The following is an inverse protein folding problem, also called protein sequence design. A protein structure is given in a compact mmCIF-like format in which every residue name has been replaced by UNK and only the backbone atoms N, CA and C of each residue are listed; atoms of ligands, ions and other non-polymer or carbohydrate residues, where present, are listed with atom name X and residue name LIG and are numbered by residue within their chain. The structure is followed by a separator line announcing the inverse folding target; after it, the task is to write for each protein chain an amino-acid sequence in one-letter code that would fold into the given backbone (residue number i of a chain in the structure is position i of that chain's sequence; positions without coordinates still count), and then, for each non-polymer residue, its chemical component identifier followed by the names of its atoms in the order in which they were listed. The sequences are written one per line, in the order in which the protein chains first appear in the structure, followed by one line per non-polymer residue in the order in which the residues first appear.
data_IF_874502638777
#
_entry.id   IF_874502638777
#
_cell.length_a   1.000
_cell.length_b   1.000
_cell.length_c   1.000
_cell.angle_alpha   90.00
_cell.angle_beta   90.00
_cell.angle_gamma   90.00
#
_symmetry.space_group_name_H-M   'P 1'
#
loop_
_entity.id
_entity.type
_entity.pdbx_description
1 polymer ?
#
# COMPACT_ATOMS: atom_id res chain seq x y z
N UNK A 1 -7.46 8.40 38.46
CA UNK A 1 -6.46 7.26 38.32
C UNK A 1 -5.21 8.21 38.82
N UNK A 2 -4.73 7.40 40.08
CA UNK A 2 -3.73 8.52 40.95
C UNK A 2 -2.44 8.58 39.75
N UNK A 3 -1.46 9.26 40.05
CA UNK A 3 -0.08 9.69 39.45
C UNK A 3 0.36 8.21 39.83
N UNK A 4 0.56 7.56 40.79
CA UNK A 4 1.27 5.87 40.25
C UNK A 4 0.31 5.24 39.64
N UNK A 5 -0.65 5.44 39.68
CA UNK A 5 -1.70 4.05 38.73
C UNK A 5 -1.58 4.73 36.64
N UNK A 6 -0.82 5.87 36.95
CA UNK A 6 -0.78 6.70 35.55
C UNK A 6 0.64 6.23 35.14
N UNK A 7 1.58 6.27 35.88
CA UNK A 7 3.43 5.44 36.05
C UNK A 7 3.29 3.98 35.93
N UNK A 8 2.05 3.19 36.68
CA UNK A 8 2.22 1.49 36.15
C UNK A 8 1.65 1.42 34.92
N UNK A 9 0.55 2.01 34.20
CA UNK A 9 -0.06 2.26 32.72
C UNK A 9 1.10 2.54 32.30
N UNK A 10 2.07 3.68 31.85
CA UNK A 10 2.88 4.15 30.97
C UNK A 10 4.60 2.82 30.78
N UNK A 11 4.53 2.35 32.65
CA UNK A 11 5.74 1.49 32.62
C UNK A 11 5.39 0.45 31.79
N UNK A 12 3.58 0.16 31.68
CA UNK A 12 3.76 -1.67 31.02
C UNK A 12 3.43 -1.06 29.39
N UNK A 13 2.63 -0.29 29.33
CA UNK A 13 2.62 0.32 28.36
C UNK A 13 4.21 0.32 26.88
N UNK A 14 5.60 0.55 27.71
CA UNK A 14 6.55 0.96 28.09
C UNK A 14 7.36 -0.48 27.62
N UNK A 15 7.04 -2.00 28.25
CA UNK A 15 7.63 -2.72 28.27
C UNK A 15 6.84 -3.35 27.45
N UNK A 16 5.38 -3.25 26.57
CA UNK A 16 4.95 -3.79 25.80
C UNK A 16 5.50 -3.18 24.20
N UNK A 17 5.83 -1.75 24.20
CA UNK A 17 6.84 -1.32 23.54
C UNK A 17 7.91 -2.38 22.92
N UNK A 18 8.41 -2.61 24.20
CA UNK A 18 10.28 -3.07 23.77
C UNK A 18 9.73 -4.39 23.12
N UNK A 19 8.72 -5.13 24.01
CA UNK A 19 8.65 -6.66 23.45
C UNK A 19 7.76 -6.79 22.32
N UNK A 20 7.45 -5.47 21.63
CA UNK A 20 6.97 -5.81 20.44
C UNK A 20 7.83 -5.38 19.18
N UNK A 21 9.12 -4.27 19.95
CA UNK A 21 10.11 -4.00 19.03
C UNK A 21 11.19 -5.48 18.65
N UNK A 22 11.37 -6.34 19.82
CA UNK A 22 12.20 -7.20 19.81
C UNK A 22 11.52 -7.96 19.14
N UNK A 23 10.28 -8.47 19.57
CA UNK A 23 9.48 -9.66 18.45
C UNK A 23 9.11 -9.63 16.85
N UNK A 24 9.13 -8.07 16.71
CA UNK A 24 9.75 -7.44 15.04
C UNK A 24 10.83 -8.16 14.96
N UNK A 25 12.10 -7.56 15.53
CA UNK A 25 13.18 -7.82 15.70
C UNK A 25 13.33 -9.18 14.95
N UNK A 26 12.74 -10.14 15.54
CA UNK A 26 13.28 -11.53 15.85
C UNK A 26 12.60 -12.23 14.36
N UNK A 27 11.11 -11.74 13.91
CA UNK A 27 10.68 -12.33 12.70
C UNK A 27 11.68 -11.46 11.80
N UNK A 28 12.81 -10.49 11.85
CA UNK A 28 13.65 -9.89 10.83
C UNK A 28 14.42 -10.27 10.56
N UNK A 29 15.20 -11.27 11.91
CA UNK A 29 16.46 -12.20 11.70
C UNK A 29 16.43 -13.12 10.74
N UNK A 30 15.25 -13.76 10.08
CA UNK A 30 15.71 -14.98 8.73
C UNK A 30 15.56 -13.82 7.39
N UNK A 31 15.03 -12.80 7.58
CA UNK A 31 14.99 -12.14 6.14
C UNK A 31 16.54 -11.73 5.40
N UNK A 32 16.50 -11.87 4.51
CA UNK A 32 17.81 -11.91 3.68
C UNK A 32 17.69 -10.18 3.34
N UNK A 33 18.78 -9.58 3.26
CA UNK A 33 18.95 -8.46 3.01
C UNK A 33 19.71 -8.24 1.30
N UNK A 34 18.98 -7.46 0.44
CA UNK A 34 18.84 -7.31 -0.86
C UNK A 34 19.05 -5.52 -0.73
N UNK A 35 19.92 -5.09 -2.01
CA UNK A 35 19.84 -3.33 -1.81
C UNK A 35 19.22 -3.30 -3.07
N UNK A 36 18.83 -4.17 -3.83
CA UNK A 36 17.59 -3.79 -5.01
C UNK A 36 17.45 -5.43 -5.45
N UNK A 37 16.73 -5.66 -5.67
CA UNK A 37 15.50 -7.19 -6.62
C UNK A 37 15.41 -6.05 -8.00
N UNK A 38 15.77 -6.58 -9.06
CA UNK A 38 15.48 -6.39 -10.47
C UNK A 38 13.93 -7.32 -11.23
N UNK A 39 13.30 -7.33 -11.82
CA UNK A 39 12.12 -7.76 -12.48
C UNK A 39 12.73 -7.19 -13.91
N UNK A 40 13.22 -7.89 -14.86
CA UNK A 40 14.05 -7.22 -15.55
C UNK A 40 13.14 -7.15 -17.17
N UNK A 41 12.84 -6.68 -17.99
CA UNK A 41 12.40 -6.50 -19.13
C UNK A 41 11.95 -8.31 -19.89
N UNK A 42 12.97 -8.92 -19.78
CA UNK A 42 12.97 -10.46 -20.50
C UNK A 42 12.29 -11.55 -19.53
N UNK A 43 12.58 -11.03 -18.33
CA UNK A 43 11.17 -11.78 -17.09
C UNK A 43 12.33 -12.35 -16.01
N UNK A 44 13.36 -12.42 -16.58
CA UNK A 44 14.19 -12.73 -15.21
C UNK A 44 14.47 -11.94 -13.71
N UNK A 45 14.77 -12.65 -12.80
CA UNK A 45 15.02 -11.99 -11.29
C UNK A 45 16.32 -11.76 -11.12
N UNK A 46 16.86 -10.57 -10.57
CA UNK A 46 18.16 -10.22 -10.25
C UNK A 46 18.39 -9.24 -9.22
N UNK A 47 19.20 -10.34 -8.25
CA UNK A 47 19.43 -11.75 -8.18
C UNK A 47 18.95 -12.61 -8.19
N UNK A 48 19.00 -13.89 -9.08
CA UNK A 48 18.26 -15.28 -8.66
C UNK A 48 17.98 -15.76 -7.72
N UNK A 49 19.16 -15.48 -6.82
CA UNK A 49 18.71 -15.97 -5.52
C UNK A 49 17.63 -15.29 -4.08
N UNK A 50 16.65 -14.57 -4.52
CA UNK A 50 15.97 -13.77 -4.15
C UNK A 50 14.88 -14.65 -3.59
N UNK A 51 14.13 -14.44 -2.74
CA UNK A 51 13.32 -15.10 -2.17
C UNK A 51 11.39 -14.61 -3.21
N UNK A 52 11.96 -14.71 -4.21
CA UNK A 52 10.62 -14.47 -5.15
C UNK A 52 10.87 -15.78 -6.28
N UNK A 53 9.90 -16.62 -6.77
CA UNK A 53 9.55 -17.41 -7.70
C UNK A 53 8.75 -16.82 -8.49
N UNK A 54 8.74 -17.43 -9.38
CA UNK A 54 8.24 -16.63 -11.53
C UNK A 54 7.21 -18.22 -11.79
N UNK A 55 5.85 -17.97 -12.00
CA UNK A 55 5.03 -18.88 -13.57
C UNK A 55 4.85 -18.23 -14.52
N UNK A 56 4.78 -18.10 -15.02
CA UNK A 56 4.94 -17.21 -16.28
C UNK A 56 4.95 -15.71 -16.25
N UNK A 57 3.98 -14.66 -15.82
CA UNK A 57 3.67 -13.75 -15.40
C UNK A 57 3.64 -13.13 -13.82
N UNK A 58 3.64 -14.16 -13.20
CA UNK A 58 2.97 -14.28 -11.77
C UNK A 58 4.74 -14.60 -11.11
N UNK A 59 4.75 -13.15 -10.32
CA UNK A 59 5.58 -13.29 -9.07
C UNK A 59 5.15 -13.06 -7.91
N UNK A 60 5.93 -14.32 -7.08
CA UNK A 60 5.28 -14.90 -5.56
C UNK A 60 6.22 -15.10 -4.91
N UNK A 61 6.59 -13.18 -3.80
CA UNK A 61 7.43 -13.67 -2.98
C UNK A 61 7.02 -14.83 -2.15
N UNK A 62 8.41 -15.16 -1.39
CA UNK A 62 8.46 -16.93 -1.20
C UNK A 62 9.23 -16.57 0.42
N UNK A 63 9.47 -15.23 0.49
CA UNK A 63 10.14 -14.85 2.14
C UNK A 63 9.93 -13.04 2.18
N UNK A 64 10.22 -12.86 3.44
CA UNK A 64 10.60 -11.02 3.50
C UNK A 64 11.89 -10.48 3.07
N UNK A 65 11.36 -9.70 3.02
CA UNK A 65 12.55 -8.89 2.32
C UNK A 65 12.78 -7.22 3.07
N UNK A 66 14.05 -7.62 3.33
CA UNK A 66 15.09 -6.34 3.67
C UNK A 66 15.61 -5.32 2.11
N UNK A 67 14.87 -4.80 1.99
CA UNK A 67 15.28 -4.33 0.08
C UNK A 67 14.30 -3.49 -0.49
N UNK A 68 14.36 -3.44 -2.00
CA UNK A 68 13.66 -2.53 -3.02
C UNK A 68 13.37 -3.82 -3.96
N UNK A 69 11.94 -3.72 -4.95
CA UNK A 69 11.78 -3.97 -6.11
C UNK A 69 11.62 -3.38 -7.02
N UNK A 70 12.33 -3.46 -7.92
CA UNK A 70 12.35 -2.20 -9.28
C UNK A 70 11.76 -3.33 -10.28
N UNK A 71 11.13 -3.18 -10.89
CA UNK A 71 9.82 -3.65 -11.94
C UNK A 71 9.95 -2.59 -13.47
N UNK A 72 10.30 -3.37 -14.34
CA UNK A 72 10.90 -3.55 -15.51
C UNK A 72 10.24 -3.65 -16.70
N UNK A 73 9.19 -4.71 -15.75
CA UNK A 73 8.45 -6.24 -16.83
C UNK A 73 6.92 -5.35 -16.37
N UNK A 74 5.98 -5.34 -17.96
CA UNK A 74 5.00 -4.71 -17.70
C UNK A 74 3.99 -6.19 -17.76
N UNK A 75 2.53 -6.50 -17.88
CA UNK A 75 1.61 -7.37 -17.74
C UNK A 75 2.25 -8.60 -16.75
N UNK A 76 2.36 -8.58 -15.93
CA UNK A 76 2.92 -8.88 -14.75
C UNK A 76 2.03 -8.73 -13.43
N UNK A 77 2.29 -9.61 -12.24
CA UNK A 77 1.34 -10.33 -11.40
C UNK A 77 2.66 -9.97 -10.04
N UNK A 78 2.71 -9.15 -9.31
CA UNK A 78 3.48 -9.10 -8.31
C UNK A 78 2.71 -9.52 -7.15
N UNK A 79 2.71 -10.94 -6.61
CA UNK A 79 2.20 -11.48 -5.19
C UNK A 79 2.73 -11.44 -4.06
N UNK A 80 2.44 -10.95 -2.92
CA UNK A 80 3.36 -10.83 -1.62
C UNK A 80 3.47 -11.96 -0.95
N UNK A 81 2.02 -12.72 -0.80
CA UNK A 81 1.59 -14.45 -0.56
C UNK A 81 1.46 -13.38 1.05
N UNK A 82 1.68 -12.39 1.44
CA UNK A 82 1.85 -11.82 2.53
C UNK A 82 2.76 -11.42 3.71
N UNK A 83 3.95 -11.62 2.46
CA UNK A 83 5.10 -11.46 3.11
C UNK A 83 5.22 -10.22 3.34
N UNK A 84 6.22 -9.58 3.56
CA UNK A 84 6.73 -7.99 4.30
C UNK A 84 8.01 -7.78 3.15
N UNK A 85 7.91 -6.63 2.59
CA UNK A 85 9.11 -5.39 1.90
C UNK A 85 9.07 -5.04 2.72
N UNK A 86 10.69 -4.33 3.31
CA UNK A 86 11.16 -3.46 4.50
C UNK A 86 12.09 -2.83 4.32
N UNK A 87 12.12 -0.92 3.91
CA UNK A 87 13.32 -0.59 3.86
C UNK A 87 14.01 0.26 5.32
N UNK A 88 14.42 1.42 5.01
CA UNK A 88 15.40 1.95 5.98
C UNK A 88 15.05 3.14 5.80
N UNK A 89 13.73 3.76 5.46
CA UNK A 89 13.55 5.16 5.51
C UNK A 89 13.54 5.96 4.38
N UNK A 90 14.14 5.29 3.22
CA UNK A 90 14.56 5.93 2.29
C UNK A 90 14.11 4.94 1.16
N UNK A 91 14.33 5.60 -0.32
CA UNK A 91 13.90 4.85 -1.51
C UNK A 91 12.39 4.75 -1.64
N UNK A 92 12.39 4.19 -3.02
CA UNK A 92 11.31 3.32 -3.12
C UNK A 92 10.61 1.97 -2.68
N UNK A 93 10.14 1.36 -2.42
CA UNK A 93 9.54 -0.26 -1.99
C UNK A 93 9.72 -1.07 -3.16
N UNK A 94 8.23 -0.95 -3.66
CA UNK A 94 7.89 -1.08 -5.17
C UNK A 94 7.66 -0.32 -5.90
N UNK A 95 8.99 -0.36 -7.54
CA UNK A 95 9.39 1.30 -8.06
C UNK A 95 8.77 0.25 -9.93
N UNK A 96 7.42 0.70 -9.80
CA UNK A 96 7.53 -0.09 -10.86
C UNK A 96 7.34 1.36 -12.40
N UNK A 97 8.35 0.90 -13.14
CA UNK A 97 8.84 2.05 -14.22
C UNK A 97 9.23 1.83 -15.24
N UNK A 98 9.34 2.32 -16.38
CA UNK A 98 9.88 2.01 -17.58
C UNK A 98 11.33 2.93 -17.21
N UNK A 99 12.39 2.52 -16.78
CA UNK A 99 13.50 3.39 -16.94
C UNK A 99 13.96 3.61 -18.42
N UNK A 100 14.71 4.98 -18.16
CA UNK A 100 15.53 4.88 -19.54
C UNK A 100 14.50 5.51 -20.94
N UNK A 101 12.91 5.33 -20.55
CA UNK A 101 12.32 5.76 -22.09
C UNK A 101 12.89 4.63 -22.72
N UNK A 102 13.18 3.74 -22.69
CA UNK A 102 13.79 2.64 -23.60
C UNK A 102 13.19 2.20 -24.77
N UNK A 103 11.79 2.17 -24.75
CA UNK A 103 10.64 2.45 -25.55
C UNK A 103 9.38 3.40 -25.10
N UNK A 104 8.53 3.95 -25.75
CA UNK A 104 7.44 4.58 -25.34
C UNK A 104 6.38 3.46 -25.00
N UNK A 105 5.95 3.18 -23.61
CA UNK A 105 4.93 1.99 -22.83
C UNK A 105 3.49 2.61 -23.26
N UNK A 106 2.95 2.01 -23.61
CA UNK A 106 1.47 2.45 -23.91
C UNK A 106 0.48 1.80 -22.94
N UNK A 107 0.89 0.88 -21.93
CA UNK A 107 0.40 -0.08 -21.04
C UNK A 107 1.66 -0.14 -20.15
N UNK A 108 0.78 -0.22 -18.84
CA UNK A 108 2.07 -1.32 -17.98
C UNK A 108 1.42 -2.43 -17.32
N UNK A 109 0.33 -2.40 -17.69
CA UNK A 109 -0.43 -4.05 -16.88
C UNK A 109 0.14 -4.33 -15.72
N UNK A 110 0.39 -4.29 -14.64
CA UNK A 110 1.37 -4.59 -13.20
C UNK A 110 0.41 -4.53 -12.03
N UNK A 111 -0.51 -5.75 -11.56
CA UNK A 111 -0.70 -5.91 -10.53
C UNK A 111 0.51 -6.49 -9.35
N UNK A 112 -0.28 -5.12 -8.53
CA UNK A 112 0.60 -5.82 -6.84
C UNK A 112 -0.47 -6.12 -5.85
N UNK A 113 -0.37 -6.85 -5.26
CA UNK A 113 -0.83 -7.77 -4.04
C UNK A 113 -0.25 -8.37 -3.13
N UNK A 114 -1.38 -8.64 -2.12
CA UNK A 114 -1.12 -8.89 -0.96
C UNK A 114 0.21 -8.63 -0.05
N UNK A 115 1.08 -7.88 -0.15
CA UNK A 115 2.19 -7.23 0.11
C UNK A 115 1.97 -6.56 1.63
N UNK A 116 2.74 -6.84 2.31
CA UNK A 116 2.84 -5.55 3.56
C UNK A 116 4.32 -4.97 3.24
N UNK A 117 4.24 -3.56 3.44
CA UNK A 117 5.21 -2.82 2.49
C UNK A 117 5.25 -1.78 3.78
N UNK A 118 6.45 -1.47 4.57
CA UNK A 118 6.61 -0.12 4.93
C UNK A 118 8.32 0.24 5.13
N UNK A 119 8.75 1.06 5.57
CA UNK A 119 9.27 2.20 6.06
C UNK A 119 10.67 2.85 4.77
N UNK A 120 9.59 3.39 3.88
CA UNK A 120 10.19 3.50 2.45
C UNK A 120 10.24 5.11 2.66
N UNK A 121 10.47 5.85 1.53
CA UNK A 121 9.98 7.01 1.73
C UNK A 121 9.08 7.05 0.17
N UNK A 122 8.88 6.23 -0.20
CA UNK A 122 7.78 5.95 -1.27
C UNK A 122 7.74 4.29 -0.93
N UNK A 123 6.51 4.00 -0.47
CA UNK A 123 5.72 2.46 -0.65
C UNK A 123 5.83 1.60 -1.61
N UNK A 124 5.12 2.26 -2.36
CA UNK A 124 4.71 1.69 -3.85
C UNK A 124 4.64 2.97 -4.54
N UNK A 125 5.53 3.05 -5.52
CA UNK A 125 5.30 4.47 -7.10
C UNK A 125 6.05 3.64 -8.04
N UNK A 126 4.77 4.63 -8.99
CA UNK A 126 4.47 4.07 -10.13
C UNK A 126 4.84 5.50 -10.98
N UNK A 127 5.98 5.15 -11.70
CA UNK A 127 6.55 6.27 -12.60
C UNK A 127 6.86 5.98 -14.32
N UNK A 128 6.23 6.97 -14.57
CA UNK A 128 6.59 7.15 -16.22
C UNK A 128 7.11 8.17 -16.53
N UNK A 129 8.11 8.32 -17.63
CA UNK A 129 8.57 9.07 -18.31
C UNK A 129 7.53 9.91 -19.62
N UNK A 130 7.76 11.07 -20.52
CA UNK A 130 7.62 11.66 -21.22
C UNK A 130 6.97 10.61 -22.65
N UNK A 131 5.81 10.54 -22.94
CA UNK A 131 5.16 9.55 -23.52
C UNK A 131 4.34 8.12 -23.37
N UNK A 132 5.09 7.73 -22.06
CA UNK A 132 4.42 6.72 -21.43
C UNK A 132 3.08 7.26 -21.14
N UNK A 133 2.14 6.02 -21.49
CA UNK A 133 1.03 5.46 -20.89
C UNK A 133 0.77 4.87 -19.95
N UNK A 134 0.66 5.16 -18.71
CA UNK A 134 0.07 4.22 -17.45
C UNK A 134 -0.86 3.99 -16.92
N UNK A 135 -1.22 2.85 -18.04
CA UNK A 135 -2.61 2.48 -17.45
C UNK A 135 -2.77 0.86 -17.59
N UNK A 136 -3.73 0.23 -17.07
CA UNK A 136 -3.68 -0.88 -16.18
C UNK A 136 -3.43 -1.92 -15.25
N UNK A 137 -2.53 -0.76 -14.18
CA UNK A 137 -1.78 -1.01 -12.93
C UNK A 137 -2.98 -1.25 -11.84
N UNK A 138 -2.95 -1.97 -10.72
CA UNK A 138 -4.06 -2.72 -10.31
C UNK A 138 -2.93 -3.10 -8.79
N UNK A 139 -3.40 -2.33 -7.71
CA UNK A 139 -2.71 -2.22 -6.35
C UNK A 139 -4.03 -2.21 -5.78
N UNK A 140 -3.68 -3.70 -4.92
CA UNK A 140 -4.82 -4.56 -4.66
C UNK A 140 -4.45 -5.32 -3.10
N UNK A 141 -4.99 -5.51 -1.80
CA UNK A 141 -4.80 -6.04 -0.91
C UNK A 141 -3.98 -6.01 -0.14
N UNK A 142 -3.05 -4.82 -0.55
CA UNK A 142 -1.78 -4.27 0.21
C UNK A 142 -1.80 -3.52 1.56
N UNK A 143 -1.45 -4.14 2.21
CA UNK A 143 -0.96 -3.25 3.83
C UNK A 143 0.37 -2.31 3.37
N UNK A 144 0.32 -0.88 3.31
CA UNK A 144 1.00 0.18 3.01
C UNK A 144 1.32 1.26 4.81
N UNK A 145 2.02 0.64 4.98
CA UNK A 145 2.74 1.60 6.82
C UNK A 145 3.99 2.29 6.73
N UNK A 146 3.74 3.13 7.80
CA UNK A 146 5.24 3.90 8.02
C UNK A 146 6.22 3.98 6.79
N UNK A 147 5.67 5.14 5.56
CA UNK A 147 5.95 5.17 4.97
C UNK A 147 5.96 6.72 4.49
N UNK A 148 6.96 7.36 4.06
CA UNK A 148 6.63 9.27 3.79
C UNK A 148 5.41 9.23 2.56
N UNK A 149 5.40 8.49 1.64
CA UNK A 149 4.57 8.44 0.95
C UNK A 149 3.95 6.65 0.79
N UNK A 150 2.52 6.37 1.01
CA UNK A 150 2.21 4.71 0.59
C UNK A 150 1.68 4.24 -0.52
N UNK A 151 1.54 5.46 -1.10
CA UNK A 151 1.31 4.84 -2.88
C UNK A 151 1.44 6.23 -3.34
N UNK A 152 2.41 6.25 -4.46
CA UNK A 152 2.48 7.00 -5.60
C UNK A 152 2.02 7.11 -7.01
N UNK A 153 1.69 7.84 -7.87
CA UNK A 153 1.36 7.72 -9.42
C UNK A 153 2.08 8.96 -9.81
N UNK A 154 2.66 9.00 -10.67
CA UNK A 154 3.27 10.16 -10.72
C UNK A 154 3.72 9.93 -12.03
N UNK A 155 4.09 11.10 -13.78
CA UNK A 155 4.30 11.04 -15.27
C UNK A 155 4.79 12.35 -15.33
N UNK A 156 5.28 12.52 -16.60
CA UNK A 156 5.67 13.40 -17.28
C UNK A 156 4.55 13.87 -18.21
N UNK A 157 3.53 12.36 -18.66
CA UNK A 157 2.42 12.52 -19.28
C UNK A 157 1.16 11.78 -19.36
N UNK A 158 0.81 10.78 -19.53
CA UNK A 158 -0.59 10.52 -19.10
C UNK A 158 -0.51 9.33 -18.33
N UNK A 159 -1.47 9.08 -17.25
CA UNK A 159 -2.03 8.41 -16.37
C UNK A 159 -3.33 7.48 -16.09
N UNK A 160 -4.31 6.77 -16.23
CA UNK A 160 -5.58 6.46 -16.62
C UNK A 160 -5.71 5.21 -16.49
N UNK A 161 -6.78 4.87 -15.99
CA UNK A 161 -7.82 3.94 -16.19
C UNK A 161 -6.63 3.08 -15.06
N UNK A 162 -6.09 3.01 -13.56
CA UNK A 162 -5.43 2.70 -13.07
C UNK A 162 -6.28 2.33 -11.47
N UNK A 163 -6.18 1.37 -10.92
CA UNK A 163 -6.82 0.91 -10.00
C UNK A 163 -6.30 0.56 -8.47
N UNK A 164 -7.00 1.24 -7.40
CA UNK A 164 -6.05 1.27 -6.16
C UNK A 164 -7.33 0.75 -5.15
N UNK A 165 -7.64 -0.19 -4.69
CA UNK A 165 -8.55 -1.22 -4.03
C UNK A 165 -8.40 -2.37 -3.47
N UNK A 166 -8.78 -2.12 -1.92
CA UNK A 166 -8.99 -3.16 -0.67
C UNK A 166 -7.61 -3.15 0.09
N UNK A 167 -6.82 -1.67 -0.10
CA UNK A 167 -5.90 -1.57 0.41
C UNK A 167 -5.75 -0.94 1.86
N UNK A 168 -4.74 -1.39 2.86
CA UNK A 168 -4.70 -0.40 4.05
C UNK A 168 -3.89 0.46 4.21
N UNK A 169 -3.62 1.33 3.97
CA UNK A 169 -2.87 2.61 3.85
C UNK A 169 -3.01 3.30 5.28
N UNK A 170 -1.99 3.00 5.90
CA UNK A 170 -1.99 3.67 7.30
C UNK A 170 -0.74 4.27 7.88
N UNK A 171 -1.01 5.15 8.60
CA UNK A 171 0.54 5.91 9.40
C UNK A 171 1.60 6.35 8.27
N UNK A 172 1.25 6.58 6.82
CA UNK A 172 2.10 7.47 6.12
C UNK A 172 2.07 8.99 6.42
N UNK A 173 3.02 9.62 6.05
CA UNK A 173 2.97 10.91 6.07
C UNK A 173 1.58 11.48 4.57
N UNK A 174 1.75 10.85 3.55
CA UNK A 174 1.12 11.23 2.60
C UNK A 174 0.57 9.39 2.55
N UNK A 175 -1.12 9.13 2.37
CA UNK A 175 -1.44 7.82 2.10
C UNK A 175 -1.21 7.55 1.01
N UNK A 176 -2.29 8.73 0.17
CA UNK A 176 -1.61 8.18 -1.46
C UNK A 176 -1.83 9.41 -2.04
N UNK A 177 -0.69 9.86 -3.25
CA UNK A 177 -0.12 10.39 -3.66
C UNK A 177 -0.69 10.19 -5.45
N UNK A 178 -1.57 11.04 -6.31
CA UNK A 178 -1.82 11.23 -7.46
C UNK A 178 -1.24 12.44 -7.96
N UNK A 179 -0.31 12.62 -8.79
CA UNK A 179 0.28 13.91 -9.12
C UNK A 179 0.21 13.98 -10.54
N UNK A 180 -0.57 14.83 -10.76
CA UNK A 180 -0.93 15.68 -12.37
C UNK A 180 0.05 14.89 -13.02
N UNK A 181 -0.54 14.94 -14.45
CA UNK A 181 -0.07 14.95 -15.66
C UNK A 181 0.13 15.69 -16.25
N UNK A 182 1.32 15.86 -17.08
CA UNK A 182 2.13 17.40 -17.64
C UNK A 182 1.53 17.35 -19.25
N UNK A 183 1.53 18.23 -20.13
CA UNK A 183 1.99 18.91 -21.10
C UNK A 183 0.82 17.97 -22.10
N UNK A 184 -0.09 18.53 -22.09
CA UNK A 184 -1.38 17.60 -22.96
C UNK A 184 -1.65 16.26 -22.71
N UNK A 185 -0.92 15.32 -21.39
CA UNK A 185 -1.70 14.14 -20.96
C UNK A 185 -2.48 14.30 -19.52
N UNK A 186 -3.10 13.09 -19.40
CA UNK A 186 -4.23 13.68 -18.64
C UNK A 186 -4.29 12.79 -16.97
N UNK A 187 -4.77 12.60 -16.55
CA UNK A 187 -4.83 11.94 -14.81
C UNK A 187 -6.41 11.68 -14.72
N UNK A 188 -6.97 10.62 -15.53
CA UNK A 188 -8.71 10.40 -15.80
C UNK A 188 -9.09 8.99 -15.62
N UNK A 189 -10.13 8.61 -15.03
CA UNK A 189 -10.48 7.30 -15.64
C UNK A 189 -10.19 6.45 -14.43
N UNK A 190 -9.09 6.95 -13.40
CA UNK A 190 -8.41 6.34 -12.07
C UNK A 190 -9.56 5.84 -11.03
N UNK A 191 -9.44 4.51 -10.56
CA UNK A 191 -10.31 4.20 -9.36
C UNK A 191 -9.78 3.84 -8.38
N UNK A 192 -10.53 4.59 -6.95
CA UNK A 192 -9.79 4.16 -5.95
C UNK A 192 -11.05 4.24 -5.26
N UNK A 193 -11.24 2.75 -4.46
CA UNK A 193 -12.31 2.28 -3.86
C UNK A 193 -11.44 1.10 -2.50
N UNK A 194 -12.53 1.11 -1.83
CA UNK A 194 -12.67 -0.26 -0.89
C UNK A 194 -11.53 -0.26 0.32
N UNK A 195 -10.44 1.34 -0.19
CA UNK A 195 -9.39 1.07 0.78
C UNK A 195 -10.13 1.50 2.25
N UNK A 196 -8.80 0.83 3.05
CA UNK A 196 -8.52 1.94 4.81
C UNK A 196 -7.54 2.86 4.56
N UNK A 197 -7.77 4.18 4.17
CA UNK A 197 -7.01 5.18 4.62
C UNK A 197 -6.94 6.01 6.02
N UNK A 198 -5.98 5.61 6.91
CA UNK A 198 -6.74 6.14 8.12
C UNK A 198 -4.98 6.28 8.83
N UNK A 199 -5.12 7.40 9.92
CA UNK A 199 -3.76 7.88 10.60
C UNK A 199 -2.33 8.27 10.03
N UNK A 200 -2.72 8.79 8.66
CA UNK A 200 -2.10 9.36 7.70
C UNK A 200 -2.15 11.19 8.33
N UNK A 201 -0.62 11.55 7.80
CA UNK A 201 -1.26 13.50 7.97
C UNK A 201 -1.72 13.97 6.69
N UNK A 202 -1.45 13.11 5.54
CA UNK A 202 -2.41 13.41 4.78
C UNK A 202 -3.23 12.58 4.21
N UNK A 203 -4.37 11.93 4.43
CA UNK A 203 -5.10 10.57 3.61
C UNK A 203 -4.81 10.54 2.27
N UNK A 204 -5.29 11.57 1.31
CA UNK A 204 -5.27 11.47 -0.02
C UNK A 204 -4.69 13.10 -1.07
N UNK A 205 -3.41 12.97 -1.50
CA UNK A 205 -2.91 13.73 -2.08
C UNK A 205 -3.55 14.31 -3.14
N UNK A 206 -3.97 14.98 -4.20
CA UNK A 206 -3.83 15.39 -5.66
C UNK A 206 -2.89 16.73 -5.92
N UNK A 207 -1.91 16.27 -6.68
CA UNK A 207 -0.40 17.44 -6.56
C UNK A 207 -0.38 17.53 -8.14
N UNK A 208 0.11 19.41 -8.20
CA UNK A 208 0.36 19.58 -9.52
C UNK A 208 1.71 19.56 -10.23
N UNK A 209 2.62 18.56 -10.54
CA UNK A 209 4.03 18.81 -10.88
C UNK A 209 4.18 20.04 -11.75
N UNK A 210 5.08 21.10 -11.04
CA UNK A 210 5.60 22.32 -12.07
C UNK A 210 4.98 22.95 -13.82
N UNK A 211 4.77 24.29 -13.12
CA UNK A 211 4.31 25.68 -13.95
C UNK A 211 5.67 26.00 -14.93
N UNK A 212 5.47 25.65 -15.95
CA UNK A 212 6.89 26.11 -16.85
C UNK A 212 6.01 26.18 -18.88
N UNK A 213 5.00 26.40 -18.70
CA UNK A 213 4.47 27.26 -20.19
C UNK A 213 3.50 26.55 -20.28
N UNK A 214 2.20 26.85 -20.38
CA UNK A 214 0.61 27.19 -21.80
C UNK A 214 -0.08 25.87 -20.85
N UNK A 215 -0.36 26.44 -19.76
CA UNK A 215 -1.37 25.79 -19.45
C UNK A 215 -2.83 25.11 -20.22
N UNK A 216 -3.07 23.91 -20.35
CA UNK A 216 -3.99 22.74 -20.21
C UNK A 216 -5.01 22.42 -19.88
N UNK A 217 -6.04 22.24 -19.24
CA UNK A 217 -6.72 21.90 -18.35
C UNK A 217 -6.27 20.25 -18.27
N UNK A 218 -6.00 20.07 -17.23
CA UNK A 218 -5.93 18.44 -16.99
C UNK A 218 -7.13 18.03 -16.48
N UNK A 219 -8.16 17.23 -17.50
CA UNK A 219 -9.26 16.75 -16.60
C UNK A 219 -9.07 15.63 -15.46
N UNK A 220 -8.84 15.77 -14.61
CA UNK A 220 -9.00 14.51 -13.46
C UNK A 220 -10.06 14.32 -13.40
N UNK A 221 -10.78 13.24 -13.76
CA UNK A 221 -12.21 12.76 -13.81
C UNK A 221 -11.95 11.12 -13.05
N UNK A 222 -11.12 11.44 -12.10
CA UNK A 222 -11.13 9.95 -11.23
C UNK A 222 -12.43 9.27 -10.37
N UNK A 223 -12.24 8.51 -10.24
CA UNK A 223 -14.03 7.73 -9.04
C UNK A 223 -13.16 7.51 -7.62
N UNK A 224 -13.18 8.14 -6.84
CA UNK A 224 -12.90 8.01 -5.28
C UNK A 224 -13.94 7.28 -4.64
N UNK A 225 -14.83 5.95 -4.47
CA UNK A 225 -15.90 5.63 -3.47
C UNK A 225 -15.32 4.86 -2.62
N UNK A 226 -16.30 4.37 -1.58
CA UNK A 226 -16.42 3.07 -0.98
C UNK A 226 -14.78 3.23 -0.05
N UNK A 227 -14.32 4.59 0.11
CA UNK A 227 -12.79 4.47 0.97
C UNK A 227 -13.56 4.61 2.19
N UNK A 228 -12.38 4.61 3.56
CA UNK A 228 -12.41 5.06 4.74
C UNK A 228 -11.48 5.90 5.09
N UNK A 229 -11.88 7.09 5.46
CA UNK A 229 -10.94 8.03 5.54
C UNK A 229 -11.11 7.94 7.24
N UNK A 230 -10.00 7.87 8.22
CA UNK A 230 -10.16 7.43 9.47
C UNK A 230 -9.01 8.00 10.29
N UNK A 231 -9.03 9.19 10.84
CA UNK A 231 -8.15 9.45 12.14
C UNK A 231 -7.04 10.42 10.88
N UNK A 232 -7.15 10.62 9.68
CA UNK A 232 -6.14 11.14 9.04
C UNK A 232 -5.89 12.81 9.91
N UNK A 233 -4.54 13.59 9.87
CA UNK A 233 -4.39 14.81 10.29
C UNK A 233 -5.47 16.12 9.29
N UNK A 234 -5.36 15.55 7.78
CA UNK A 234 -6.37 15.89 6.62
C UNK A 234 -6.40 14.95 5.46
N UNK A 235 -8.16 14.94 5.31
CA UNK A 235 -8.45 13.75 4.57
C UNK A 235 -8.06 14.02 3.24
N UNK A 236 -8.11 14.95 2.70
CA UNK A 236 -7.65 15.28 1.46
C UNK A 236 -7.14 16.73 0.80
N UNK A 237 -6.25 16.14 0.50
CA UNK A 237 -5.13 17.52 -0.34
C UNK A 237 -5.66 18.03 -1.46
N UNK A 238 -6.64 18.95 -2.00
CA UNK A 238 -6.52 19.30 -3.78
C UNK A 238 -5.86 20.40 -4.07
N UNK A 239 -4.28 20.36 -4.25
CA UNK A 239 -3.45 21.63 -4.51
C UNK A 239 -3.88 22.03 -6.03
N UNK A 240 -5.00 21.91 -6.36
CA UNK A 240 -6.06 22.87 -7.62
C UNK A 240 -5.28 23.64 -7.42
N UNK A 241 -4.37 24.80 -8.52
CA UNK A 241 -4.39 26.52 -8.57
C UNK A 241 -5.71 26.41 -9.23
N UNK A 242 -6.34 27.77 -8.71
CA UNK A 242 -7.19 28.73 -9.24
C UNK A 242 -7.34 28.79 -10.97
N UNK A 243 -6.80 28.50 -11.56
CA UNK A 243 -6.87 28.53 -12.82
C UNK A 243 -7.10 27.47 -13.47
N UNK A 244 -7.60 25.96 -13.11
CA UNK A 244 -8.02 24.99 -13.52
C UNK A 244 -9.28 24.87 -12.57
N UNK A 245 -9.99 25.17 -12.87
CA UNK A 245 -11.75 24.91 -12.18
C UNK A 245 -12.25 23.49 -12.54
N UNK A 246 -12.16 23.13 -14.08
CA UNK A 246 -12.81 22.18 -14.44
C UNK A 246 -11.99 20.70 -14.17
N UNK A 247 -10.86 20.51 -13.15
CA UNK A 247 -10.09 19.36 -12.65
C UNK A 247 -10.61 18.67 -11.54
N UNK A 248 -11.95 18.12 -12.07
CA UNK A 248 -12.78 17.92 -10.60
C UNK A 248 -13.04 16.10 -11.11
N UNK A 249 -12.57 15.89 -9.31
CA UNK A 249 -12.66 14.29 -9.53
C UNK A 249 -14.27 13.72 -9.02
N UNK A 250 -14.38 12.73 -9.36
CA UNK A 250 -16.14 12.10 -8.68
C UNK A 250 -15.56 11.39 -7.60
N UNK A 251 -16.26 11.36 -6.23
CA UNK A 251 -16.24 11.16 -4.76
C UNK A 251 -17.34 9.93 -4.55
N UNK A 252 -17.76 9.87 -5.65
CA UNK A 252 -19.13 8.80 -5.47
C UNK A 252 -19.68 7.86 -6.53
N UNK A 253 -20.14 6.83 -6.44
CA UNK A 253 -20.83 6.28 -7.58
C UNK A 253 -21.95 6.67 -8.07
N UNK A 254 -22.69 7.66 -7.92
CA UNK A 254 -23.91 7.41 -7.99
C UNK A 254 -25.15 7.59 -7.22
N UNK A 255 -24.38 6.48 -6.13
CA UNK A 255 -25.37 6.07 -5.15
C UNK A 255 -24.96 6.20 -3.55
N UNK A 256 -23.41 6.18 -4.28
CA UNK A 256 -22.74 5.51 -2.27
C UNK A 256 -21.10 6.24 -2.79
N UNK A 257 -21.23 7.13 -1.64
CA UNK A 257 -19.51 7.76 -1.63
C UNK A 257 -18.74 7.12 -0.19
N UNK A 258 -18.12 7.91 0.19
CA UNK A 258 -16.92 7.29 0.70
C UNK A 258 -17.68 7.34 2.54
N UNK A 259 -17.30 6.88 3.22
CA UNK A 259 -16.52 7.06 4.83
C UNK A 259 -16.01 8.03 5.30
N UNK A 260 -16.22 9.16 6.02
CA UNK A 260 -15.51 10.20 6.68
C UNK A 260 -15.31 9.90 7.83
N UNK A 261 -14.43 10.24 9.17
CA UNK A 261 -14.62 10.06 10.10
C UNK A 261 -15.18 11.35 11.08
N UNK A 262 -14.76 12.15 10.22
CA UNK A 262 -15.76 13.49 10.77
C UNK A 262 -16.91 14.04 10.35
N UNK A 263 -17.55 12.98 9.45
CA UNK A 263 -18.76 13.68 9.03
C UNK A 263 -19.84 13.37 9.60
N UNK A 264 -20.71 14.31 10.08
CA UNK A 264 -21.64 14.86 11.51
C UNK A 264 -22.98 15.13 10.42
N UNK A 265 -23.09 14.94 8.93
CA UNK A 265 -24.49 15.07 8.83
C UNK A 265 -25.50 13.98 9.16
N UNK A 266 -26.54 14.71 8.40
CA UNK A 266 -27.87 13.53 8.91
C UNK A 266 -28.24 12.33 8.07
N UNK A 267 -28.93 11.37 8.34
CA UNK A 267 -29.89 10.35 7.29
C UNK A 267 -30.71 9.93 8.03
N UNK A 268 -31.64 11.32 7.37
CA UNK A 268 -33.05 11.28 7.60
C UNK A 268 -33.94 10.17 6.96
N UNK A 269 -33.62 9.66 6.12
CA UNK A 269 -34.29 8.42 5.27
C UNK A 269 -34.05 7.31 5.86
N UNK A 270 -32.89 7.08 6.83
CA UNK A 270 -32.43 5.77 7.41
C UNK A 270 -31.54 4.76 6.40
N UNK A 271 -31.52 5.00 5.11
CA UNK A 271 -31.05 4.28 4.13
C UNK A 271 -29.30 3.80 4.27
N UNK A 272 -28.77 4.64 5.07
CA UNK A 272 -27.32 4.65 5.46
C UNK A 272 -26.55 5.58 4.37
N UNK A 273 -26.68 6.20 3.86
CA UNK A 273 -26.08 7.45 3.35
C UNK A 273 -26.41 9.01 4.14
N UNK A 274 -25.34 9.72 3.80
CA UNK A 274 -25.93 10.82 5.06
C UNK A 274 -26.44 11.72 3.82
N UNK A 275 -27.83 12.55 3.81
CA UNK A 275 -28.55 13.65 3.39
C UNK A 275 -27.75 15.00 2.60
N UNK A 276 -26.56 14.84 3.29
CA UNK A 276 -25.89 16.10 3.08
C UNK A 276 -24.79 15.84 2.46
N UNK A 277 -24.22 16.74 1.00
CA UNK A 277 -22.96 16.22 0.59
C UNK A 277 -21.99 16.33 1.88
N UNK A 278 -20.40 15.72 1.33
CA UNK A 278 -19.22 16.00 2.48
C UNK A 278 -18.21 17.20 1.54
N UNK A 279 -18.24 18.12 1.61
CA UNK A 279 -17.38 19.05 1.05
C UNK A 279 -16.14 18.56 1.14
N UNK A 280 -15.12 18.71 -0.01
CA UNK A 280 -13.34 18.67 0.19
C UNK A 280 -13.20 20.05 -0.22
N UNK A 281 -13.25 20.13 -0.98
CA UNK A 281 -13.04 21.71 -1.83
C UNK A 281 -14.30 22.84 -2.38
N UNK A 282 -13.91 23.92 -3.05
CA UNK A 282 -14.91 24.27 -3.72
C UNK A 282 -15.57 24.05 -5.15
N UNK A 283 -14.98 23.05 -5.61
CA UNK A 283 -15.35 22.04 -6.94
C UNK A 283 -15.27 20.55 -6.64
N UNK A 284 -14.81 20.28 -5.60
CA UNK A 284 -15.01 18.62 -4.59
C UNK A 284 -16.13 18.63 -3.93
N UNK A 285 -16.93 17.70 -3.81
CA UNK A 285 -18.22 16.95 -3.10
C UNK A 285 -18.00 15.50 -3.27
N UNK A 286 -18.07 14.65 -2.11
CA UNK A 286 -18.91 13.42 -2.06
C UNK A 286 -20.95 13.96 -1.94
N UNK A 287 -21.31 13.32 -3.03
CA UNK A 287 -22.35 13.73 -2.38
C UNK A 287 -23.37 12.53 -1.85
N UNK A 288 -22.55 11.44 -1.24
CA UNK A 288 -23.76 10.42 -0.70
C UNK A 288 -22.54 9.73 0.12
N UNK A 289 -22.49 10.47 1.22
CA UNK A 289 -21.74 9.78 2.31
C UNK A 289 -22.07 9.28 3.20
N UNK A 290 -20.92 7.89 3.56
CA UNK A 290 -21.32 6.38 3.86
C UNK A 290 -21.94 7.34 5.74
N UNK A 291 -22.03 6.39 6.37
CA UNK A 291 -23.18 6.23 7.51
C UNK A 291 -22.05 5.91 8.20
N UNK A 292 -21.67 4.77 7.77
CA UNK A 292 -20.77 3.89 8.67
C UNK A 292 -19.96 3.52 7.52
N UNK A 293 -18.42 2.80 7.54
CA UNK A 293 -17.64 2.50 7.34
C UNK A 293 -18.36 1.57 6.14
N UNK A 294 -17.44 1.35 4.85
CA UNK A 294 -17.82 1.24 3.75
C UNK A 294 -17.99 -0.65 4.01
N UNK A 295 -17.33 -1.56 4.86
CA UNK A 295 -17.37 -2.81 5.24
C UNK A 295 -18.95 -3.23 5.49
N UNK A 296 -19.73 -2.20 6.39
CA UNK A 296 -20.56 -3.06 6.36
C UNK A 296 -22.21 -2.46 5.37
N UNK A 297 -21.17 -2.35 4.06
CA UNK A 297 -22.42 -1.96 3.13
C UNK A 297 -22.09 -3.39 1.81
N UNK A 298 -23.29 -3.76 1.01
CA UNK A 298 -22.84 -4.36 0.16
C UNK A 298 -21.80 -4.20 -1.02
N UNK A 299 -20.91 -4.83 -1.48
CA UNK A 299 -19.78 -4.46 -2.12
C UNK A 299 -20.17 -4.03 -3.73
N UNK A 300 -19.61 -2.55 -3.87
CA UNK A 300 -19.92 -2.24 -5.29
C UNK A 300 -20.03 -2.77 -6.49
N UNK A 301 -20.90 -2.53 -6.91
CA UNK A 301 -21.00 -3.20 -8.41
C UNK A 301 -20.20 -2.28 -9.60
N UNK A 302 -18.81 -3.74 -9.79
CA UNK A 302 -18.20 -2.73 -11.10
C UNK A 302 -18.49 -3.01 -12.34
N UNK A 303 -18.67 -2.66 -13.63
CA UNK A 303 -18.61 -2.73 -14.54
C UNK A 303 -17.27 -4.00 -14.54
N UNK A 304 -18.18 -5.32 -14.36
CA UNK A 304 -16.83 -6.47 -15.10
C UNK A 304 -15.54 -6.07 -15.72
N UNK A 305 -14.23 -6.06 -15.55
CA UNK A 305 -13.41 -5.90 -16.65
C UNK A 305 -13.64 -7.48 -17.24
N UNK A 306 -13.47 -7.26 -18.63
CA UNK A 306 -13.69 -8.74 -19.41
C UNK A 306 -12.19 -9.62 -19.19
N UNK A 307 -13.29 -10.83 -18.88
CA UNK A 307 -12.02 -11.84 -18.42
C UNK A 307 -10.68 -12.37 -19.14
N UNK A 308 -9.60 -12.04 -18.45
CA UNK A 308 -8.11 -12.40 -18.97
C UNK A 308 -8.14 -14.29 -19.45
N UNK A 309 -7.68 -14.06 -20.33
CA UNK A 309 -7.68 -15.29 -20.54
C UNK A 309 -7.40 -16.71 -20.13
N UNK A 310 -8.03 -17.54 -19.30
CA UNK A 310 -8.15 -18.30 -18.61
C UNK A 310 -6.82 -19.29 -19.19
N UNK A 311 -5.70 -19.70 -18.67
CA UNK A 311 -4.63 -20.41 -19.17
C UNK A 311 -5.30 -21.35 -19.32
N UNK A 312 -5.12 -22.19 -20.67
CA UNK A 312 -5.79 -24.01 -20.56
C UNK A 312 -4.36 -24.56 -19.80
N UNK A 313 -5.04 -25.64 -19.43
CA UNK A 313 -4.28 -26.40 -18.72
C UNK A 313 -3.26 -27.23 -19.82
N UNK A 314 -1.79 -26.93 -19.98
CA UNK A 314 -0.97 -27.60 -20.40
C UNK A 314 -0.85 -28.96 -20.22
N UNK A 315 -0.86 -30.01 -21.03
CA UNK A 315 -1.00 -31.70 -20.43
C UNK A 315 0.75 -31.73 -19.46
N UNK A 316 0.74 -32.43 -18.70
CA UNK A 316 1.70 -32.44 -17.98
C UNK A 316 2.61 -33.50 -18.92
N UNK A 317 3.81 -33.39 -18.44
CA UNK A 317 5.05 -33.81 -19.26
C UNK A 317 5.62 -34.88 -18.06
N UNK A 318 5.65 -35.95 -18.33
CA UNK A 318 6.27 -37.05 -17.45
C UNK A 318 8.05 -37.04 -16.64
N UNK A 319 8.31 -37.58 -15.83
CA UNK A 319 9.30 -36.83 -14.77
C UNK A 319 10.55 -37.35 -15.56
N UNK A 320 11.22 -36.39 -15.52
CA UNK A 320 12.64 -36.71 -16.24
C UNK A 320 13.69 -37.39 -15.10
N UNK A 321 14.82 -37.70 -15.05
CA UNK A 321 15.49 -38.44 -13.86
C UNK A 321 16.31 -37.41 -12.74
N UNK A 322 15.96 -37.56 -11.62
CA UNK A 322 17.00 -36.92 -10.70
C UNK A 322 18.82 -36.65 -10.97
N UNK A 323 19.10 -35.42 -10.96
CA UNK A 323 20.45 -35.54 -10.31
C UNK A 323 20.88 -35.46 -9.38
N UNK A 324 22.06 -36.43 -8.96
CA UNK A 324 23.14 -36.82 -7.64
C UNK A 324 23.45 -35.42 -7.01
N UNK A 325 22.88 -35.14 -6.13
CA UNK A 325 23.51 -33.77 -4.75
C UNK A 325 24.69 -34.35 -4.70
N UNK A 326 25.47 -33.17 -4.63
CA UNK A 326 27.03 -33.09 -4.28
C UNK A 326 26.55 -32.80 -3.03
N UNK A 327 27.37 -32.72 -1.48
CA UNK A 327 27.44 -32.40 -0.29
C UNK A 327 28.34 -30.78 -0.36
N UNK A 328 27.07 -29.90 -0.12
CA UNK A 328 27.26 -28.69 0.16
C UNK A 328 27.33 -28.30 1.56
N UNK A 329 28.26 -27.53 2.08
CA UNK A 329 29.13 -27.27 3.23
C UNK A 329 27.61 -26.15 3.79
N UNK A 330 26.55 -26.76 4.80
CA UNK A 330 25.86 -26.13 5.51
C UNK A 330 26.78 -24.66 6.68
N UNK A 331 25.84 -23.28 6.41
CA UNK A 331 26.04 -22.15 7.29
C UNK A 331 26.13 -22.66 8.85
N UNK A 332 27.28 -22.48 9.92
CA UNK A 332 26.56 -22.84 11.22
C UNK A 332 25.54 -22.33 11.26
N UNK A 333 24.54 -23.08 12.56
CA UNK A 333 23.27 -22.13 12.88
C UNK A 333 23.94 -21.27 13.96
N UNK A 334 23.74 -20.11 13.90
CA UNK A 334 23.90 -19.01 14.88
C UNK A 334 22.35 -19.51 16.21
N UNK A 335 23.46 -19.38 17.54
CA UNK A 335 22.73 -20.04 18.38
C UNK A 335 21.09 -19.24 19.11
N UNK A 336 20.19 -19.96 18.73
CA UNK A 336 18.97 -19.57 19.03
C UNK A 336 18.42 -19.63 20.46
N UNK A 337 19.56 -20.61 20.99
CA UNK A 337 19.00 -20.90 22.27
C UNK A 337 19.07 -19.40 23.43
N UNK A 338 20.30 -18.63 22.91
CA UNK A 338 20.24 -17.15 23.99
C UNK A 338 19.27 -15.90 24.06
N UNK A 339 18.71 -16.12 22.73
CA UNK A 339 17.82 -15.21 22.65
C UNK A 339 16.07 -15.22 22.73
N UNK A 340 15.95 -16.97 22.52
CA UNK A 340 14.70 -17.57 23.46
C UNK A 340 14.84 -17.55 25.00
N UNK A 341 16.15 -17.40 25.57
CA UNK A 341 16.19 -17.75 26.96
C UNK A 341 15.78 -16.07 27.65
N UNK A 342 16.30 -14.91 26.53
CA UNK A 342 16.12 -13.41 26.92
C UNK A 342 14.79 -13.18 26.64
N UNK A 343 14.28 -13.75 25.74
CA UNK A 343 12.22 -13.37 25.51
C UNK A 343 11.32 -14.21 26.56
N UNK A 344 11.97 -15.18 27.17
CA UNK A 344 11.23 -15.90 28.06
C UNK A 344 11.83 -15.09 30.05
N UNK A 345 12.99 -15.22 29.61
CA UNK A 345 13.43 -14.23 30.84
C UNK A 345 12.37 -12.85 30.83
N UNK A 346 12.33 -11.70 30.07
CA UNK A 346 11.48 -10.56 30.72
C UNK A 346 9.89 -10.87 30.07
N UNK A 347 9.20 -11.97 29.32
CA UNK A 347 8.12 -11.97 30.05
C UNK A 347 7.57 -12.87 31.13
N UNK A 348 8.64 -13.23 31.53
CA UNK A 348 8.71 -14.30 33.22
C UNK A 348 8.70 -12.62 34.08
N UNK A 349 9.77 -11.81 33.79
CA UNK A 349 10.18 -11.17 34.99
C UNK A 349 8.83 -9.86 34.90
N UNK A 350 8.07 -10.03 33.93
CA UNK A 350 6.84 -8.95 33.52
C UNK A 350 5.49 -9.05 34.34
N UNK A 351 5.40 -10.59 34.29
CA UNK A 351 4.31 -11.76 34.76
C UNK A 351 4.82 -11.51 36.37
N UNK A 352 5.92 -11.57 37.20
CA UNK A 352 5.86 -11.66 38.53
C UNK A 352 5.55 -10.18 38.74
N UNK A 353 6.27 -9.11 38.41
CA UNK A 353 6.18 -7.74 38.50
C UNK A 353 4.25 -7.28 38.62
N UNK A 354 3.67 -8.16 37.40
CA UNK A 354 2.13 -8.13 37.30
C UNK A 354 1.45 -8.51 39.21
N UNK A 355 1.82 -10.39 39.36
CA UNK A 355 1.58 -10.76 40.37
C UNK A 355 1.98 -10.45 41.67
N UNK A 356 2.88 -9.73 41.87
CA UNK A 356 3.14 -8.84 43.06
C UNK A 356 2.11 -7.44 43.04
N UNK A 357 2.38 -7.08 42.08
CA UNK A 357 1.61 -5.97 42.29
C UNK A 357 -0.29 -5.57 42.18
N UNK A 358 -0.61 -6.96 42.34
CA UNK A 358 -2.14 -7.25 42.24
C UNK A 358 -2.25 -8.71 43.40
N UNK A 359 -0.98 -9.15 44.21
CA UNK A 359 -1.02 -9.72 45.58
C UNK A 359 -0.82 -8.33 46.50
N UNK A 360 -0.34 -7.43 46.43
CA UNK A 360 -0.29 -6.16 47.17
C UNK A 360 -1.57 -5.53 47.45
N UNK A 361 -2.57 -6.17 46.70
CA UNK A 361 -3.96 -4.83 46.67
C UNK A 361 -4.91 -5.63 47.67
N UNK A 362 -4.36 -7.14 48.11
CA UNK A 362 -5.64 -7.82 48.63
C UNK A 362 -5.46 -7.90 50.22
N UNK A 363 -4.63 -6.88 50.77
CA UNK A 363 -4.59 -6.53 51.83
C UNK A 363 -5.21 -5.30 52.44
#
# INVERSE_FOLDING_TARGET
MDKTQLLSVASILVLLFFALSEFQLVTFTSAQSFEIITIKPDGSVDPPTVPITQNGNVYTLTGNIVGRICVERFNIVIDGAGYTIQGNGNKRGIEIANPYNASIKKSYDVTVKNINIRGFEEGIDVFGYWGNIINGVVITGNNVTNNSIGIRFSSYYTYSNNTIIGNRITANTIGVDIQMAQEGGETSGNIIAENQIANNQIGMKFLWMYSGGGYKTNKMNNTVFYNNFISNSQNVVNAQDLLSPESVNIWDNGARGNYWNDYNGKDINADGVGDIPYHIDANNQDNYPLMYRFENYPPPIYPSPAPSPSSSPTPSLSPSPTPTSTPETQPKPFPMTLVVASVVATIVVVGAVVLVYFNKRKH
#
